data_IF_881430726882
#
_entry.id   IF_881430726882
#
_cell.length_a   1.000
_cell.length_b   1.000
_cell.length_c   1.000
_cell.angle_alpha   90.00
_cell.angle_beta   90.00
_cell.angle_gamma   90.00
#
_symmetry.space_group_name_H-M   'P 1'
#
loop_
_entity.id
_entity.type
_entity.pdbx_description
1 polymer ?
#
# COMPACT_ATOMS: atom_id res chain seq x y z
N UNK A 1 15.03 -35.69 -8.88
CA UNK A 1 15.99 -34.27 -8.84
C UNK A 1 15.58 -33.82 -9.86
N UNK A 2 15.19 -32.12 -10.69
CA UNK A 2 14.89 -31.90 -11.54
C UNK A 2 15.97 -30.58 -11.59
N UNK A 3 16.74 -30.89 -12.85
CA UNK A 3 17.57 -29.57 -12.95
C UNK A 3 17.40 -28.79 -14.31
N UNK A 4 17.34 -27.48 -14.22
CA UNK A 4 16.94 -26.78 -15.89
C UNK A 4 18.54 -26.09 -16.30
N UNK A 5 18.05 -26.50 -17.61
CA UNK A 5 19.66 -25.78 -18.33
C UNK A 5 19.13 -25.19 -19.34
N UNK A 6 19.57 -23.36 -19.59
CA UNK A 6 19.61 -22.84 -20.88
C UNK A 6 20.84 -23.54 -21.90
N UNK A 7 20.19 -23.32 -22.87
CA UNK A 7 20.86 -23.23 -24.67
C UNK A 7 21.87 -24.50 -24.20
N UNK A 8 21.88 -25.90 -23.46
CA UNK A 8 22.45 -26.96 -23.93
C UNK A 8 22.02 -28.23 -25.14
N UNK A 9 22.44 -28.37 -25.90
CA UNK A 9 21.93 -29.35 -27.15
C UNK A 9 21.50 -30.99 -25.84
N UNK A 10 20.49 -31.29 -25.82
CA UNK A 10 19.69 -32.62 -25.01
C UNK A 10 20.61 -33.60 -24.82
N UNK A 11 21.07 -34.15 -26.23
CA UNK A 11 22.54 -35.15 -26.39
C UNK A 11 23.35 -35.07 -25.31
N UNK A 12 24.06 -33.98 -25.06
CA UNK A 12 25.30 -33.63 -24.42
C UNK A 12 24.91 -33.51 -22.41
N UNK A 13 23.50 -33.50 -22.44
CA UNK A 13 22.92 -33.25 -21.06
C UNK A 13 22.78 -34.84 -20.84
N UNK A 14 22.28 -35.78 -21.56
CA UNK A 14 21.97 -37.13 -21.01
C UNK A 14 23.39 -37.79 -21.23
N UNK A 15 24.76 -37.47 -21.99
CA UNK A 15 25.69 -38.00 -21.77
C UNK A 15 25.87 -37.80 -20.58
N UNK A 16 26.57 -36.23 -20.62
CA UNK A 16 26.69 -36.18 -19.15
C UNK A 16 26.18 -36.92 -17.48
N UNK A 17 25.17 -37.14 -17.72
CA UNK A 17 24.63 -37.56 -16.51
C UNK A 17 23.60 -38.65 -16.54
N UNK A 18 24.30 -39.67 -17.76
CA UNK A 18 24.25 -40.80 -18.00
C UNK A 18 23.68 -42.26 -16.86
N UNK A 19 24.58 -41.90 -15.59
CA UNK A 19 24.85 -42.74 -14.74
C UNK A 19 23.58 -42.69 -13.93
N UNK A 20 22.49 -41.31 -14.23
CA UNK A 20 21.76 -41.08 -13.43
C UNK A 20 20.34 -41.10 -14.15
N UNK A 21 20.41 -41.90 -15.53
CA UNK A 21 19.30 -41.89 -16.28
C UNK A 21 18.39 -40.65 -16.39
N UNK A 22 18.78 -40.01 -17.06
CA UNK A 22 18.29 -38.59 -17.45
C UNK A 22 17.61 -39.08 -18.26
N UNK A 23 15.79 -38.38 -17.92
CA UNK A 23 14.69 -37.86 -18.68
C UNK A 23 14.78 -36.74 -19.09
N UNK A 24 15.22 -36.20 -20.51
CA UNK A 24 15.27 -34.68 -21.48
C UNK A 24 13.91 -34.54 -21.57
N UNK A 25 13.51 -33.48 -20.88
CA UNK A 25 11.85 -32.35 -21.41
C UNK A 25 12.27 -30.84 -22.14
N UNK A 26 11.84 -30.90 -22.98
CA UNK A 26 11.92 -29.15 -23.30
C UNK A 26 10.47 -28.52 -22.62
N UNK A 27 11.01 -27.52 -22.06
CA UNK A 27 9.66 -27.03 -21.52
C UNK A 27 9.49 -26.33 -22.20
N UNK A 28 8.58 -25.31 -22.43
CA UNK A 28 7.95 -24.23 -23.32
C UNK A 28 8.77 -23.21 -22.27
N UNK A 29 9.80 -22.26 -23.18
CA UNK A 29 9.76 -20.82 -22.71
C UNK A 29 8.52 -20.22 -21.99
N UNK A 30 8.31 -20.03 -20.78
CA UNK A 30 7.23 -19.27 -20.18
C UNK A 30 8.09 -18.07 -19.87
N UNK A 31 6.95 -17.00 -20.28
CA UNK A 31 7.26 -15.44 -20.59
C UNK A 31 6.80 -15.11 -18.75
N UNK A 32 8.13 -15.36 -18.23
CA UNK A 32 7.16 -15.08 -16.41
C UNK A 32 7.36 -13.61 -16.64
N UNK A 33 7.51 -12.89 -16.99
CA UNK A 33 7.45 -11.17 -16.92
C UNK A 33 5.77 -11.20 -17.50
N UNK A 34 5.37 -11.59 -18.30
CA UNK A 34 3.72 -11.52 -19.06
C UNK A 34 3.14 -11.99 -17.81
N UNK A 35 3.51 -13.51 -17.37
CA UNK A 35 3.08 -13.96 -16.32
C UNK A 35 2.41 -13.16 -14.82
N UNK A 36 3.74 -12.75 -14.68
CA UNK A 36 3.20 -11.51 -13.78
C UNK A 36 2.28 -10.56 -14.05
N UNK A 37 2.80 -9.98 -15.01
CA UNK A 37 1.79 -8.90 -15.34
C UNK A 37 0.31 -9.27 -15.41
N UNK A 38 0.10 -10.69 -15.79
CA UNK A 38 -1.77 -10.89 -16.06
C UNK A 38 -2.23 -11.57 -14.02
N UNK A 39 -0.93 -11.84 -13.64
CA UNK A 39 -1.19 -12.00 -11.61
C UNK A 39 -1.81 -11.10 -11.41
N UNK A 40 -2.17 -9.65 -11.69
CA UNK A 40 -2.09 -8.44 -11.10
C UNK A 40 -3.27 -7.73 -12.12
N UNK A 41 -4.76 -8.46 -11.65
CA UNK A 41 -5.70 -7.55 -12.36
C UNK A 41 -6.17 -6.52 -11.68
N UNK A 42 -6.91 -5.37 -12.10
CA UNK A 42 -7.50 -4.18 -11.70
C UNK A 42 -8.21 -4.24 -10.62
N UNK A 43 -8.47 -3.70 -9.51
CA UNK A 43 -9.13 -3.82 -8.16
C UNK A 43 -10.12 -2.71 -8.27
N UNK A 44 -11.28 -2.55 -7.97
CA UNK A 44 -12.16 -1.82 -7.49
C UNK A 44 -12.15 -2.00 -5.84
N UNK A 45 -11.99 -0.60 -5.54
CA UNK A 45 -11.91 -0.45 -3.99
C UNK A 45 -12.74 0.72 -3.86
N UNK A 46 -13.65 0.21 -2.45
CA UNK A 46 -14.85 1.10 -2.07
C UNK A 46 -15.53 2.01 -3.35
N UNK A 47 -16.15 2.85 -3.10
CA UNK A 47 -16.71 3.28 -4.04
C UNK A 47 -16.07 3.90 -5.70
N UNK A 48 -15.12 4.67 -4.79
CA UNK A 48 -14.20 6.22 -5.71
C UNK A 48 -13.05 5.05 -6.41
N UNK A 49 -12.21 4.66 -5.58
CA UNK A 49 -10.98 3.83 -6.53
C UNK A 49 -10.83 2.53 -7.35
N UNK A 50 -9.95 2.63 -8.64
CA UNK A 50 -10.00 2.14 -9.20
C UNK A 50 -8.15 1.70 -9.46
N UNK A 51 -8.50 0.15 -8.68
CA UNK A 51 -6.79 0.69 -8.55
C UNK A 51 -6.34 -0.09 -10.04
N UNK A 52 -4.58 0.15 -10.12
CA UNK A 52 -4.29 -0.89 -11.57
C UNK A 52 -2.79 -0.43 -11.80
N UNK A 53 -2.26 -1.46 -12.00
CA UNK A 53 -0.70 -1.49 -12.30
C UNK A 53 -0.31 -0.37 -13.71
N UNK A 54 0.18 0.05 -13.84
CA UNK A 54 0.92 0.99 -14.77
C UNK A 54 0.49 0.47 -16.35
N UNK A 55 1.35 -0.78 -16.25
CA UNK A 55 1.42 -1.21 -17.56
C UNK A 55 -0.06 -1.84 -18.21
N UNK A 56 -1.11 -1.28 -17.67
CA UNK A 56 -2.56 -2.15 -17.95
C UNK A 56 -3.16 -0.89 -18.44
N UNK A 57 -4.24 -0.96 -19.85
CA UNK A 57 -4.77 -0.10 -20.66
C UNK A 57 -5.90 -0.22 -20.11
N UNK A 58 -6.18 -0.87 -18.95
CA UNK A 58 -7.78 -0.88 -18.36
C UNK A 58 -8.96 0.56 -18.43
N UNK A 59 -10.21 0.55 -19.19
CA UNK A 59 -10.62 1.68 -18.81
C UNK A 59 -10.99 2.08 -17.54
N UNK A 60 -10.66 3.20 -16.96
CA UNK A 60 -11.49 3.37 -15.87
C UNK A 60 -12.63 3.46 -15.66
N UNK A 61 -13.78 3.07 -14.74
CA UNK A 61 -15.28 2.49 -14.81
C UNK A 61 -15.73 4.14 -14.67
N UNK A 62 -16.77 4.47 -15.09
CA UNK A 62 -17.09 6.09 -14.49
C UNK A 62 -17.55 6.30 -13.25
N UNK A 63 -16.87 7.24 -13.15
CA UNK A 63 -17.19 7.82 -11.31
C UNK A 63 -16.12 7.26 -10.64
N UNK A 64 -15.04 6.73 -10.90
CA UNK A 64 -14.12 6.46 -10.42
C UNK A 64 -12.64 6.79 -10.25
N UNK A 65 -11.54 7.16 -9.62
CA UNK A 65 -10.50 7.86 -9.71
C UNK A 65 -9.59 6.55 -9.88
N UNK A 66 -8.61 6.77 -10.99
CA UNK A 66 -7.82 5.74 -11.28
C UNK A 66 -6.04 6.07 -10.31
N UNK A 67 -5.87 4.84 -9.56
CA UNK A 67 -5.08 4.82 -8.85
C UNK A 67 -4.14 3.76 -9.47
N UNK A 68 -2.63 4.21 -9.70
CA UNK A 68 -1.64 3.61 -10.60
C UNK A 68 -1.02 2.81 -9.61
N UNK A 69 -0.75 1.87 -9.11
CA UNK A 69 0.39 0.93 -8.49
C UNK A 69 1.11 0.07 -9.32
N UNK A 70 2.56 0.05 -9.11
CA UNK A 70 3.37 -1.54 -9.64
C UNK A 70 3.55 -1.90 -8.04
N UNK A 71 3.08 -3.16 -8.27
CA UNK A 71 3.20 -4.34 -7.41
C UNK A 71 4.97 -4.43 -7.24
N UNK A 72 5.51 -4.36 -6.35
CA UNK A 72 6.52 -4.29 -5.81
C UNK A 72 6.85 -5.02 -4.14
N UNK A 73 7.90 -4.76 -3.72
CA UNK A 73 8.32 -5.43 -2.39
C UNK A 73 7.74 -4.34 -1.77
N UNK A 74 7.71 -3.24 -1.45
CA UNK A 74 7.32 -2.21 -0.73
C UNK A 74 5.72 -2.90 -0.03
N UNK A 75 5.63 -2.15 1.15
CA UNK A 75 4.39 -2.76 1.85
C UNK A 75 3.15 -1.55 1.41
N UNK A 76 2.18 -2.05 1.59
CA UNK A 76 1.15 -1.32 0.97
C UNK A 76 0.81 -1.29 -0.63
N UNK A 77 0.66 -2.20 -1.53
CA UNK A 77 0.22 -2.46 -2.99
C UNK A 77 -0.88 -1.86 -3.18
N UNK A 78 -1.70 -1.83 -2.28
CA UNK A 78 -3.26 -2.34 -2.69
C UNK A 78 -4.13 -2.95 -2.58
N UNK A 79 -3.73 -4.34 -2.56
CA UNK A 79 -3.87 -5.32 -2.87
C UNK A 79 -4.30 -6.46 -0.77
N UNK A 80 -3.42 -5.77 -0.24
CA UNK A 80 -3.70 -5.98 1.28
C UNK A 80 -4.70 -5.69 2.15
N UNK A 81 -6.07 -6.10 2.67
CA UNK A 81 -7.32 -5.74 2.95
C UNK A 81 -7.11 -4.38 4.08
N UNK A 82 -6.15 -4.35 4.79
CA UNK A 82 -5.54 -3.26 5.36
C UNK A 82 -5.54 -2.02 4.88
N UNK A 83 -4.98 -1.88 3.92
CA UNK A 83 -4.51 -0.69 2.49
C UNK A 83 -5.98 -0.71 1.58
N UNK A 84 -6.97 -1.62 1.51
CA UNK A 84 -8.29 -1.16 0.90
C UNK A 84 -9.26 -0.87 1.77
N UNK A 85 -8.92 -1.30 3.40
CA UNK A 85 -9.83 -0.34 4.33
C UNK A 85 -9.38 1.30 4.37
N UNK A 86 -8.16 1.46 5.01
CA UNK A 86 -7.63 2.74 4.49
C UNK A 86 -7.93 3.47 3.40
N UNK A 87 -8.04 2.66 2.08
CA UNK A 87 -8.84 3.71 0.83
C UNK A 87 -10.24 4.17 0.98
N UNK A 88 -11.08 2.98 1.44
CA UNK A 88 -12.48 3.39 1.82
C UNK A 88 -13.04 3.88 2.70
N UNK A 89 -11.84 4.38 3.92
CA UNK A 89 -11.82 5.04 5.08
C UNK A 89 -11.95 6.70 4.44
N UNK A 90 -10.42 6.83 3.33
CA UNK A 90 -10.48 8.08 2.92
C UNK A 90 -11.17 8.85 2.75
N UNK A 91 -12.27 8.06 1.21
CA UNK A 91 -12.99 7.97 0.58
C UNK A 91 -14.02 8.85 1.55
N UNK A 92 -14.57 8.35 2.23
CA UNK A 92 -15.36 9.07 3.36
C UNK A 92 -15.26 9.91 4.46
N UNK A 93 -14.17 10.46 4.65
CA UNK A 93 -13.10 11.81 5.50
C UNK A 93 -12.44 12.25 4.98
N UNK A 94 -12.05 12.41 3.75
CA UNK A 94 -11.31 13.42 2.93
C UNK A 94 -12.04 14.41 2.38
N UNK A 95 -12.05 15.40 2.61
CA UNK A 95 -12.94 16.65 1.69
C UNK A 95 -11.93 17.37 1.01
N UNK A 96 -12.42 18.36 0.29
CA UNK A 96 -11.73 19.34 -0.71
C UNK A 96 -11.15 20.45 -0.10
N UNK A 97 -9.72 20.88 -0.12
CA UNK A 97 -9.39 21.67 0.51
C UNK A 97 -8.27 21.00 1.74
N UNK A 98 -8.83 19.42 2.49
CA UNK A 98 -7.79 18.99 3.55
C UNK A 98 -6.53 19.37 3.72
N UNK A 99 -5.84 19.07 4.47
CA UNK A 99 -4.87 18.90 5.16
C UNK A 99 -4.25 17.34 5.52
N UNK A 100 -3.75 16.55 4.50
CA UNK A 100 -3.77 15.13 4.90
C UNK A 100 -2.76 14.56 5.62
N UNK A 101 -1.91 13.69 6.48
CA UNK A 101 -0.94 13.35 6.98
C UNK A 101 -0.71 11.80 6.86
N UNK A 102 -0.01 11.25 5.94
CA UNK A 102 0.49 9.80 5.92
C UNK A 102 1.45 9.72 6.69
N UNK A 103 1.47 8.67 7.79
CA UNK A 103 2.43 7.90 9.01
C UNK A 103 2.42 6.81 8.39
N UNK A 104 3.74 6.36 8.24
CA UNK A 104 4.19 5.07 7.57
C UNK A 104 3.85 4.65 6.36
N UNK A 105 4.13 5.96 5.46
CA UNK A 105 3.72 6.16 3.68
C UNK A 105 3.93 4.35 3.26
N UNK A 106 5.10 4.01 3.15
CA UNK A 106 5.18 2.92 2.49
C UNK A 106 5.44 3.29 0.78
N UNK A 107 4.58 2.47 0.07
CA UNK A 107 4.60 2.99 -1.25
C UNK A 107 4.12 4.15 -1.55
N UNK A 108 3.11 4.60 -0.66
CA UNK A 108 2.87 6.11 -0.57
C UNK A 108 1.52 6.05 -1.26
N UNK A 109 0.85 5.02 -1.63
CA UNK A 109 -0.74 4.63 -2.27
C UNK A 109 -1.78 5.75 -1.39
N UNK A 110 -1.44 5.71 -0.29
CA UNK A 110 -2.47 6.33 0.57
C UNK A 110 -2.65 8.23 0.55
N UNK A 111 -1.07 8.70 0.56
CA UNK A 111 -1.33 9.75 -0.26
C UNK A 111 -1.43 10.63 -1.39
N UNK A 112 -1.28 9.40 -2.27
CA UNK A 112 -1.84 9.28 -3.80
C UNK A 112 -3.19 9.43 -3.77
N UNK A 113 -3.77 8.32 -3.16
CA UNK A 113 -5.94 8.32 -2.61
C UNK A 113 -5.90 10.03 -2.48
N UNK A 114 -5.26 10.23 -1.03
CA UNK A 114 -5.59 11.45 -0.78
C UNK A 114 -5.67 12.85 -1.89
N UNK A 115 -4.50 13.35 -2.32
CA UNK A 115 -5.22 13.93 -3.59
C UNK A 115 -6.02 13.69 -4.39
N UNK A 116 -5.83 12.85 -4.77
CA UNK A 116 -7.20 12.28 -6.00
C UNK A 116 -8.26 12.83 -5.40
N UNK A 117 -8.84 12.78 -3.85
CA UNK A 117 -9.98 13.36 -3.32
C UNK A 117 -9.96 14.43 -3.49
N UNK A 118 -8.98 15.08 -3.63
CA UNK A 118 -9.02 16.91 -3.68
C UNK A 118 -8.61 17.09 -1.92
N UNK A 119 -7.16 16.53 -1.32
CA UNK A 119 -6.94 17.00 -0.81
C UNK A 119 -5.63 18.33 -0.97
N UNK A 120 -5.75 19.30 0.19
CA UNK A 120 -5.01 20.52 -0.46
C UNK A 120 -3.22 20.50 -0.65
N UNK A 121 -3.16 19.52 0.78
CA UNK A 121 -1.57 19.70 1.19
C UNK A 121 -1.89 18.00 1.58
N UNK A 122 -1.05 17.11 1.31
CA UNK A 122 -0.55 15.88 1.67
C UNK A 122 0.95 16.15 2.13
N UNK A 123 1.02 15.11 3.30
CA UNK A 123 2.54 15.15 3.90
C UNK A 123 2.86 13.68 4.15
N UNK A 124 3.81 13.10 3.74
CA UNK A 124 3.71 11.89 4.10
C UNK A 124 5.09 11.58 5.10
N UNK A 125 5.39 10.35 5.59
CA UNK A 125 6.43 10.31 6.62
C UNK A 125 6.53 8.49 6.11
N UNK A 126 7.80 8.27 6.62
CA UNK A 126 8.17 7.13 7.11
C UNK A 126 9.62 6.42 7.51
N UNK A 127 9.34 5.49 8.34
CA UNK A 127 11.07 5.59 9.14
C UNK A 127 11.75 4.90 8.68
N UNK A 128 11.32 4.24 7.62
CA UNK A 128 12.09 3.40 6.71
C UNK A 128 12.39 4.53 5.48
N UNK A 129 13.98 4.68 5.39
CA UNK A 129 14.58 5.63 4.19
C UNK A 129 14.63 4.91 2.88
N UNK A 130 14.72 3.62 3.21
CA UNK A 130 14.29 2.75 2.05
C UNK A 130 12.92 2.97 1.60
N UNK A 131 11.70 2.60 2.30
CA UNK A 131 10.48 3.49 2.00
C UNK A 131 9.98 5.00 1.23
N UNK A 132 10.57 5.64 2.02
CA UNK A 132 11.05 7.25 1.52
C UNK A 132 11.83 7.01 0.12
N UNK A 133 12.71 6.26 -0.09
CA UNK A 133 13.08 6.45 -1.54
C UNK A 133 12.01 5.68 -2.49
N UNK A 134 11.60 5.05 -1.92
CA UNK A 134 10.81 3.88 -3.37
C UNK A 134 9.70 5.24 -3.40
N UNK A 135 9.11 5.49 -2.70
CA UNK A 135 8.15 6.51 -2.76
C UNK A 135 7.76 7.68 -3.38
N UNK A 136 9.46 8.56 -3.61
CA UNK A 136 9.93 9.77 -3.79
C UNK A 136 8.96 9.49 -5.19
N UNK A 137 9.34 8.73 -6.45
CA UNK A 137 8.94 8.76 -7.79
C UNK A 137 7.46 9.32 -8.07
N UNK A 138 7.01 8.07 -7.24
CA UNK A 138 5.27 8.57 -7.08
C UNK A 138 4.70 9.33 -6.55
N UNK A 139 5.50 9.94 -5.71
CA UNK A 139 4.86 11.15 -4.56
C UNK A 139 4.99 12.51 -5.46
N UNK A 140 6.31 12.75 -6.06
CA UNK A 140 6.48 13.79 -6.88
C UNK A 140 6.74 14.97 -6.01
N UNK A 141 5.62 16.01 -5.76
CA UNK A 141 6.42 17.13 -5.20
C UNK A 141 5.28 16.93 -4.15
N UNK A 142 4.74 15.89 -3.34
CA UNK A 142 4.26 15.88 -2.06
C UNK A 142 5.21 15.53 -1.21
N UNK A 143 5.48 16.68 -0.13
CA UNK A 143 6.13 16.78 1.51
C UNK A 143 6.36 15.36 1.54
N UNK A 144 7.40 14.50 1.59
CA UNK A 144 8.23 13.21 1.91
C UNK A 144 9.67 12.82 2.76
N UNK A 145 9.27 12.92 3.73
CA UNK A 145 10.67 12.77 4.68
C UNK A 145 10.89 11.34 5.42
N UNK A 146 12.20 11.16 5.65
CA UNK A 146 12.35 9.90 7.10
C UNK A 146 11.69 10.19 8.28
N UNK A 147 10.95 9.95 8.91
CA UNK A 147 10.67 10.38 10.20
C UNK A 147 9.06 9.85 10.52
N UNK A 148 8.56 10.07 11.51
CA UNK A 148 7.51 10.08 12.40
C UNK A 148 6.74 11.46 12.46
N UNK A 149 5.54 11.27 13.18
CA UNK A 149 4.92 12.14 13.27
C UNK A 149 5.37 13.76 14.12
N UNK A 150 6.26 13.18 15.20
CA UNK A 150 6.91 14.10 16.23
C UNK A 150 8.16 14.92 15.22
N UNK A 151 8.14 14.88 14.47
CA UNK A 151 8.89 16.29 13.08
C UNK A 151 7.69 17.55 12.49
N UNK A 152 6.40 16.38 12.66
CA UNK A 152 5.59 17.55 12.37
C UNK A 152 5.21 18.98 13.30
N UNK A 153 4.59 19.81 12.53
CA UNK A 153 3.74 20.77 13.58
C UNK A 153 2.72 20.41 14.19
N UNK A 154 2.47 20.77 15.18
CA UNK A 154 0.54 20.91 16.32
C UNK A 154 -0.39 21.43 15.46
N UNK A 155 -1.38 20.86 15.41
CA UNK A 155 -2.31 21.36 14.69
C UNK A 155 -2.40 21.35 13.01
N UNK A 156 -1.81 20.54 12.16
CA UNK A 156 -1.38 20.85 11.22
C UNK A 156 -2.58 19.86 9.88
N UNK A 157 -3.15 18.64 10.57
CA UNK A 157 -3.97 17.71 9.86
C UNK A 157 -5.05 18.09 9.94
N UNK A 158 -5.96 17.88 9.04
CA UNK A 158 -7.68 17.79 9.17
C UNK A 158 -7.44 16.53 9.24
N UNK A 159 -7.13 15.18 8.30
CA UNK A 159 -7.41 13.89 8.50
C UNK A 159 -5.69 13.12 8.58
N UNK A 160 -5.67 12.53 9.54
CA UNK A 160 -4.44 11.64 9.76
C UNK A 160 -4.72 10.32 9.19
N UNK A 161 -4.07 9.75 8.03
CA UNK A 161 -4.41 8.20 8.34
C UNK A 161 -2.40 7.21 8.65
N UNK A 162 -2.71 6.60 9.22
CA UNK A 162 -1.62 5.36 9.11
C UNK A 162 -2.05 3.89 9.38
N UNK A 163 -1.55 3.19 8.20
CA UNK A 163 -1.47 2.10 8.19
C UNK A 163 -0.42 0.82 8.78
N UNK A 164 0.09 0.52 9.84
CA UNK A 164 0.94 0.44 10.95
C UNK A 164 0.35 -0.80 11.84
N UNK A 165 1.09 -1.48 12.47
CA UNK A 165 0.73 -2.19 13.80
C UNK A 165 0.32 -1.59 14.72
N UNK A 166 -0.22 -2.30 15.44
CA UNK A 166 -1.31 -1.80 16.42
C UNK A 166 -0.15 -0.85 17.70
N UNK A 167 1.27 -1.48 17.51
CA UNK A 167 1.86 -1.55 18.68
C UNK A 167 2.45 0.24 18.25
N UNK A 168 2.50 0.41 16.88
CA UNK A 168 2.88 1.46 16.51
C UNK A 168 2.18 2.33 16.16
N UNK A 169 0.73 2.54 16.29
CA UNK A 169 0.07 3.83 16.53
C UNK A 169 0.01 3.81 18.18
N UNK A 170 0.08 2.62 18.99
CA UNK A 170 0.10 3.18 20.50
C UNK A 170 1.34 3.94 20.47
N UNK A 171 2.64 3.70 20.50
CA UNK A 171 3.39 4.08 20.59
C UNK A 171 3.55 5.69 19.86
N UNK A 172 2.45 6.25 19.31
CA UNK A 172 2.39 7.70 18.52
C UNK A 172 1.39 8.09 19.25
N UNK A 173 0.54 7.85 20.48
CA UNK A 173 -0.90 8.28 20.15
C UNK A 173 -0.94 9.61 20.19
N UNK A 174 0.12 9.96 21.49
CA UNK A 174 0.25 11.17 21.43
C UNK A 174 0.64 12.12 20.98
N UNK A 175 1.41 12.07 19.53
CA UNK A 175 1.90 12.84 18.55
C UNK A 175 0.98 13.05 17.57
N UNK A 176 -0.16 11.80 17.26
CA UNK A 176 -0.98 11.94 16.50
C UNK A 176 -1.99 12.65 16.82
N UNK A 177 -2.49 12.66 17.99
CA UNK A 177 -3.33 14.09 18.45
C UNK A 177 -2.95 15.16 18.85
N UNK A 178 -1.62 15.69 18.62
CA UNK A 178 -1.04 16.73 18.86
C UNK A 178 -0.73 17.26 17.21
N UNK A 179 -0.48 16.70 16.50
CA UNK A 179 -0.91 16.99 15.02
C UNK A 179 -1.94 17.01 14.89
N UNK A 180 -2.98 16.51 15.11
CA UNK A 180 -4.59 16.55 14.79
C UNK A 180 -5.10 18.19 15.45
N UNK A 181 -5.73 18.69 13.99
CA UNK A 181 -6.39 20.13 14.44
C UNK A 181 -7.94 19.66 14.95
N UNK A 182 -8.49 20.54 16.01
CA UNK A 182 -9.90 20.57 16.25
C UNK A 182 -10.63 19.62 15.09
N UNK A 183 -11.04 18.70 15.20
CA UNK A 183 -12.31 17.99 14.67
C UNK A 183 -11.63 17.25 13.41
N UNK A 184 -10.36 17.00 13.68
CA UNK A 184 -9.49 16.05 12.75
C UNK A 184 -10.57 14.55 12.96
N UNK A 185 -9.87 13.77 11.87
CA UNK A 185 -10.19 12.65 11.34
C UNK A 185 -9.21 11.85 11.49
N UNK A 186 -8.92 10.52 12.36
CA UNK A 186 -7.49 10.12 12.46
C UNK A 186 -8.23 8.52 11.98
N UNK A 187 -7.67 7.88 10.80
CA UNK A 187 -7.72 6.51 10.00
C UNK A 187 -6.75 5.86 10.23
N UNK A 188 -6.71 4.97 11.35
CA UNK A 188 -5.96 3.73 11.85
C UNK A 188 -6.19 2.36 11.43
N UNK A 189 -5.23 1.46 10.97
CA UNK A 189 -4.92 0.22 10.33
C UNK A 189 -4.06 -0.54 10.81
N UNK A 190 -3.65 -1.85 9.89
CA UNK A 190 -2.67 -2.43 9.84
C UNK A 190 -2.32 -3.63 11.29
N UNK A 191 -3.77 -3.89 11.52
CA UNK A 191 -3.80 -4.34 12.72
C UNK A 191 -4.98 -5.38 12.53
N UNK A 192 -4.72 -6.81 13.02
CA UNK A 192 -6.33 -7.65 12.98
C UNK A 192 -6.71 -7.60 13.77
N UNK A 193 -8.04 -8.51 13.57
CA UNK A 193 -9.02 -8.25 15.34
C UNK A 193 -8.76 -8.87 16.12
N UNK A 194 -7.57 -9.42 16.44
CA UNK A 194 -7.37 -9.77 17.83
C UNK A 194 -6.05 -8.85 18.28
N UNK A 195 -5.87 -8.18 17.83
CA UNK A 195 -4.38 -7.36 17.97
C UNK A 195 -4.70 -5.66 17.68
N UNK A 196 -5.86 -5.28 18.89
CA UNK A 196 -6.39 -3.66 18.65
C UNK A 196 -5.28 -2.88 19.62
N UNK A 197 -5.43 -1.71 19.12
CA UNK A 197 -4.44 -0.57 19.82
C UNK A 197 -5.97 -0.40 21.01
N UNK A 198 -5.73 -0.07 22.53
CA UNK A 198 -6.10 0.38 23.77
C UNK A 198 -6.72 1.44 23.90
N UNK A 199 -5.78 2.61 23.35
CA UNK A 199 -5.63 4.06 23.38
C UNK A 199 -6.37 4.70 22.66
N UNK A 200 -7.58 4.46 20.96
CA UNK A 200 -8.13 4.66 20.65
C UNK A 200 -9.59 4.31 20.85
N UNK A 201 -10.45 4.82 20.16
CA UNK A 201 -11.98 4.07 20.39
C UNK A 201 -12.70 4.76 18.91
N UNK A 202 -12.96 3.30 18.15
CA UNK A 202 -13.81 4.05 16.34
C UNK A 202 -14.74 4.98 16.75
N UNK A 203 -14.71 6.01 16.24
CA UNK A 203 -16.28 6.45 15.56
C UNK A 203 -16.93 5.47 14.81
N UNK A 204 -16.38 4.95 13.94
CA UNK A 204 -16.40 4.09 13.01
C UNK A 204 -15.33 2.92 12.85
N UNK A 205 -15.85 1.87 12.74
CA UNK A 205 -15.34 0.41 12.24
C UNK A 205 -14.92 -0.32 11.22
N UNK A 206 -14.33 -0.23 10.03
CA UNK A 206 -14.43 -1.23 8.76
C UNK A 206 -13.77 -2.26 9.38
N UNK A 207 -13.73 -3.56 8.37
CA UNK A 207 -13.56 -4.80 8.79
C UNK A 207 -13.76 -5.44 7.04
N UNK A 208 -12.30 -6.35 7.09
CA UNK A 208 -12.07 -6.76 5.57
C UNK A 208 -10.90 -7.99 6.10
N UNK A 209 -11.76 -9.43 5.17
CA UNK A 209 -10.71 -10.38 5.85
C UNK A 209 -9.86 -10.62 6.83
N UNK A 210 -10.53 -10.04 7.98
CA UNK A 210 -9.95 -10.08 9.59
C UNK A 210 -9.08 -9.82 9.77
N UNK A 211 -9.04 -8.08 9.02
CA UNK A 211 -7.95 -6.51 9.49
C UNK A 211 -9.38 -5.38 9.45
N UNK A 212 -8.89 -4.62 10.50
CA UNK A 212 -10.12 -3.23 10.73
C UNK A 212 -8.86 -2.37 10.69
N UNK A 213 -10.17 -1.81 9.97
CA UNK A 213 -9.71 0.18 10.16
C UNK A 213 -10.82 0.69 10.81
N UNK A 214 -9.93 1.74 11.69
CA UNK A 214 -11.21 2.51 12.68
C UNK A 214 -10.81 3.85 11.73
N UNK A 215 -11.82 4.53 12.25
CA UNK A 215 -12.46 6.12 12.02
C UNK A 215 -12.66 6.83 13.12
N UNK A 216 -11.52 7.56 13.92
CA UNK A 216 -11.62 8.01 15.38
C UNK A 216 -12.02 9.28 14.64
N UNK A 217 -12.53 10.36 15.58
CA UNK A 217 -13.06 12.04 16.04
C UNK A 217 -12.14 12.39 16.92
N UNK A 218 -11.67 13.27 16.75
CA UNK A 218 -10.98 14.24 18.09
C UNK A 218 -11.73 15.85 18.05
#
# INVERSE_FOLDING_TARGET
MRAFFDDVEPLELVERFRDREPIPRQEDSVDWEQVSRDAWPPLEIGERFFLVPPWRDDLTPAGRLRLEMTPGMSCGTGHHPATQLCLEALERTVEHGDTVVDIGAGSGILSVAARLLGAALVVACDIDGEAVASAKERLGTTPLFAGSADALKEAIADVIVANISSAGVEAMAQELERIAKPQARLIISGFPEWDLPEYFQPAIELKKAGWLCWICAY
#
